data_IF_857143732233
#
_entry.id   IF_857143732233
#
_cell.length_a   1.000
_cell.length_b   1.000
_cell.length_c   1.000
_cell.angle_alpha   90.00
_cell.angle_beta   90.00
_cell.angle_gamma   90.00
#
_symmetry.space_group_name_H-M   'P 1'
#
loop_
_entity.id
_entity.type
_entity.pdbx_description
1 polymer ?
#
# COMPACT_ATOMS: atom_id res chain seq x y z
N UNK A 1 -0.72 23.01 27.07
CA UNK A 1 0.54 22.80 26.23
C UNK A 1 0.10 21.16 26.00
N UNK A 2 -0.26 21.27 24.76
CA UNK A 2 -1.22 20.60 24.01
C UNK A 2 -1.21 19.41 23.82
N UNK A 3 -1.75 18.23 23.65
CA UNK A 3 -1.85 17.09 23.21
C UNK A 3 -1.15 16.68 22.02
N UNK A 4 -1.31 17.73 21.14
CA UNK A 4 -1.26 17.12 19.59
C UNK A 4 0.47 17.73 19.78
N UNK A 5 0.97 18.85 20.30
CA UNK A 5 2.65 18.74 20.37
C UNK A 5 3.30 17.80 20.85
N UNK A 6 2.35 16.84 22.26
CA UNK A 6 3.28 16.12 22.51
C UNK A 6 3.28 14.78 21.49
N UNK A 7 2.05 14.61 20.99
CA UNK A 7 2.10 13.30 19.95
C UNK A 7 3.08 13.87 18.70
N UNK A 8 2.99 15.04 17.92
CA UNK A 8 4.08 15.19 17.33
C UNK A 8 5.33 14.96 17.69
N UNK A 9 5.89 15.51 18.87
CA UNK A 9 7.36 15.23 19.53
C UNK A 9 8.04 13.58 19.45
N UNK A 10 6.39 13.08 20.28
CA UNK A 10 7.05 11.49 20.16
C UNK A 10 7.10 10.59 19.06
N UNK A 11 6.33 10.90 17.98
CA UNK A 11 6.66 10.79 16.21
C UNK A 11 7.64 10.86 15.67
N UNK A 12 7.94 12.62 16.41
CA UNK A 12 9.12 12.82 15.67
C UNK A 12 10.28 11.70 16.28
N UNK A 13 10.33 11.63 17.52
CA UNK A 13 11.48 10.96 18.42
C UNK A 13 11.59 9.76 17.64
N UNK A 14 10.58 9.10 16.96
CA UNK A 14 10.28 7.57 16.99
C UNK A 14 10.72 7.55 15.02
N UNK A 15 10.85 8.84 14.34
CA UNK A 15 10.86 9.06 12.97
C UNK A 15 12.52 9.64 12.50
N UNK A 16 13.50 8.49 11.48
CA UNK A 16 14.26 9.34 11.08
C UNK A 16 13.81 9.67 9.17
N UNK A 17 15.16 10.23 9.38
CA UNK A 17 15.51 11.11 8.01
C UNK A 17 16.09 10.33 7.32
N UNK A 18 15.66 10.05 6.02
CA UNK A 18 16.64 9.37 5.15
C UNK A 18 16.89 9.57 3.65
N UNK A 19 18.24 10.07 3.38
CA UNK A 19 18.28 10.89 2.56
C UNK A 19 19.41 10.11 2.01
N UNK A 20 19.79 10.62 0.29
CA UNK A 20 20.60 10.44 -0.49
C UNK A 20 19.82 9.02 -1.25
N UNK A 21 18.71 8.54 -1.54
CA UNK A 21 18.33 7.61 -1.69
C UNK A 21 17.92 7.72 -3.38
N UNK A 22 18.35 6.66 -3.73
CA UNK A 22 18.25 6.44 -5.75
C UNK A 22 17.30 6.79 -6.09
N UNK A 23 17.43 7.25 -7.42
CA UNK A 23 15.83 7.24 -8.23
C UNK A 23 15.16 6.45 -8.56
N UNK A 24 15.68 5.11 -8.37
CA UNK A 24 15.33 3.60 -8.85
C UNK A 24 15.19 3.12 -7.90
N UNK A 25 14.86 3.30 -6.37
CA UNK A 25 14.30 3.07 -5.07
C UNK A 25 13.22 3.30 -4.68
N UNK A 26 12.46 2.36 -4.65
CA UNK A 26 10.81 2.72 -4.07
C UNK A 26 10.53 2.32 -2.72
N UNK A 27 9.48 2.63 -2.21
CA UNK A 27 9.04 2.82 -1.12
C UNK A 27 9.21 1.05 -0.45
N UNK A 28 8.94 0.26 -0.82
CA UNK A 28 8.59 -1.42 -0.73
C UNK A 28 9.97 -1.58 -0.07
N UNK A 29 11.26 -1.19 -1.09
CA UNK A 29 12.73 -1.65 -0.97
C UNK A 29 12.77 -1.28 0.06
N UNK A 30 12.99 0.53 0.47
CA UNK A 30 13.39 1.21 1.82
C UNK A 30 12.58 0.15 3.04
N UNK A 31 11.09 0.09 3.10
CA UNK A 31 10.50 -0.55 3.82
C UNK A 31 11.21 -1.90 4.59
N UNK A 32 11.71 -2.92 3.42
CA UNK A 32 12.13 -3.96 3.72
C UNK A 32 13.50 -3.75 4.59
N UNK A 33 14.55 -2.87 3.63
CA UNK A 33 16.02 -2.44 4.54
C UNK A 33 15.77 -2.42 5.79
N UNK A 34 14.53 -1.16 5.98
CA UNK A 34 14.75 -0.41 6.91
C UNK A 34 13.33 -1.71 8.55
N UNK A 35 12.88 -2.89 7.78
CA UNK A 35 12.26 -4.12 8.47
C UNK A 35 13.47 -4.47 9.09
N UNK A 36 14.53 -4.97 8.44
CA UNK A 36 15.43 -5.74 9.08
C UNK A 36 16.15 -5.02 10.80
N UNK A 37 15.61 -3.61 10.71
CA UNK A 37 16.12 -3.20 12.24
C UNK A 37 15.04 -3.55 13.07
N UNK A 38 13.77 -2.89 12.42
CA UNK A 38 12.24 -3.25 13.28
C UNK A 38 11.30 -3.13 12.87
N UNK A 39 10.01 -3.07 13.51
CA UNK A 39 8.97 -2.62 12.57
C UNK A 39 8.68 -1.38 12.24
N UNK A 40 8.36 -0.99 10.76
CA UNK A 40 8.36 0.12 10.10
C UNK A 40 7.19 0.25 10.19
N UNK A 41 6.32 1.35 11.06
CA UNK A 41 5.02 1.96 10.94
C UNK A 41 4.51 2.56 9.65
N UNK A 42 5.50 3.60 9.10
CA UNK A 42 5.14 4.16 7.50
C UNK A 42 6.66 4.89 7.63
N UNK A 43 6.67 4.62 6.24
CA UNK A 43 7.60 5.28 5.19
C UNK A 43 7.07 6.20 3.93
N UNK A 44 7.57 7.30 4.00
CA UNK A 44 7.23 8.36 2.99
C UNK A 44 8.38 8.61 2.19
N UNK A 45 8.32 8.65 1.17
CA UNK A 45 9.26 9.41 -0.16
C UNK A 45 9.02 10.38 -0.01
N UNK A 46 9.55 11.80 -0.23
CA UNK A 46 9.45 13.60 -0.87
C UNK A 46 9.15 13.47 -2.31
N UNK A 47 8.15 13.16 -3.05
CA UNK A 47 8.56 13.08 -4.48
C UNK A 47 8.25 14.79 -4.68
N UNK A 48 9.05 15.65 -6.26
CA UNK A 48 9.02 16.89 -6.58
C UNK A 48 7.78 16.87 -6.87
N UNK A 49 6.97 18.16 -6.43
CA UNK A 49 5.21 18.34 -6.88
C UNK A 49 5.48 18.63 -8.49
N UNK A 50 6.45 19.27 -9.03
CA UNK A 50 6.43 19.90 -10.61
C UNK A 50 6.61 18.84 -11.69
N UNK A 51 7.77 18.03 -11.45
CA UNK A 51 8.33 16.89 -12.38
C UNK A 51 7.54 15.17 -11.51
N UNK A 52 6.81 15.28 -10.84
CA UNK A 52 6.76 14.17 -9.85
C UNK A 52 7.78 12.75 -9.97
N UNK A 53 9.12 13.39 -9.73
CA UNK A 53 10.01 12.62 -9.40
C UNK A 53 11.01 12.69 -8.06
N UNK A 54 11.03 11.83 -7.72
CA UNK A 54 11.35 11.61 -6.37
C UNK A 54 12.71 12.42 -5.72
N UNK A 55 12.26 13.19 -4.85
CA UNK A 55 13.77 14.21 -4.26
C UNK A 55 14.91 13.48 -3.53
N UNK A 56 14.69 12.15 -3.95
CA UNK A 56 16.10 11.38 -3.05
C UNK A 56 16.15 11.88 -1.49
N UNK A 57 14.85 11.46 -0.85
CA UNK A 57 14.73 11.98 0.82
C UNK A 57 13.50 11.27 0.73
N UNK A 58 13.43 10.67 2.12
CA UNK A 58 12.11 10.22 2.93
C UNK A 58 12.30 10.54 4.17
N UNK A 59 11.12 9.71 4.98
CA UNK A 59 10.98 9.98 6.61
C UNK A 59 10.75 8.48 6.73
N UNK A 60 10.66 7.92 7.81
CA UNK A 60 10.25 6.70 8.31
C UNK A 60 10.41 6.53 9.48
N UNK A 61 9.25 5.96 10.06
CA UNK A 61 8.83 6.06 11.02
C UNK A 61 8.51 4.72 11.82
N UNK A 62 8.92 4.78 12.69
CA UNK A 62 8.90 3.21 13.82
C UNK A 62 8.17 3.41 15.33
N UNK A 63 7.83 2.02 15.44
CA UNK A 63 7.24 2.01 16.38
C UNK A 63 7.88 2.38 17.68
N UNK A 64 8.87 2.37 17.55
CA UNK A 64 9.74 2.58 19.19
C UNK A 64 10.75 3.47 18.84
N UNK A 65 11.00 4.33 19.45
CA UNK A 65 12.90 5.73 19.52
C UNK A 65 13.94 4.44 19.78
N UNK A 66 14.07 3.49 20.29
CA UNK A 66 15.26 3.01 20.27
C UNK A 66 15.17 2.37 19.11
N UNK A 67 14.49 1.84 18.25
CA UNK A 67 14.21 1.02 17.03
C UNK A 67 14.97 2.65 15.89
N UNK A 68 14.34 3.34 16.04
CA UNK A 68 14.80 4.77 15.38
C UNK A 68 16.25 5.01 15.24
N UNK A 69 16.87 4.94 16.92
CA UNK A 69 18.23 5.35 17.30
C UNK A 69 19.05 4.22 16.57
N UNK A 70 18.43 2.94 16.69
CA UNK A 70 19.28 1.58 15.76
C UNK A 70 19.63 1.79 14.53
N UNK A 71 18.33 2.09 14.07
CA UNK A 71 18.33 2.32 12.11
C UNK A 71 19.29 3.41 11.44
N UNK A 72 19.42 4.74 12.63
CA UNK A 72 20.80 5.60 12.11
C UNK A 72 21.93 5.40 12.77
N UNK A 73 22.44 4.16 12.86
CA UNK A 73 23.47 3.70 13.83
C UNK A 73 23.82 2.40 12.21
N UNK A 74 23.01 1.71 12.22
CA UNK A 74 22.76 0.24 11.23
C UNK A 74 22.93 0.74 9.67
N UNK A 75 21.41 1.69 9.27
CA UNK A 75 21.70 2.16 7.85
C UNK A 75 22.47 3.07 7.61
N UNK A 76 22.82 4.06 8.22
CA UNK A 76 23.62 5.08 7.65
C UNK A 76 24.90 4.89 7.23
N UNK A 77 25.30 5.08 5.80
CA UNK A 77 25.80 4.62 5.06
C UNK A 77 25.81 3.45 4.16
N UNK A 78 24.29 3.12 4.74
CA UNK A 78 23.86 1.76 3.43
C UNK A 78 23.92 1.67 1.88
N UNK A 79 24.63 0.67 1.47
CA UNK A 79 24.57 0.72 0.11
C UNK A 79 23.73 0.30 -0.46
N UNK A 80 23.43 1.59 -1.70
CA UNK A 80 21.75 0.98 -2.57
C UNK A 80 22.09 1.21 -4.07
N UNK A 81 22.21 1.04 -4.83
CA UNK A 81 22.12 1.39 -6.24
C UNK A 81 23.20 2.43 -6.65
N UNK A 82 24.73 1.91 -5.59
CA UNK A 82 25.56 2.05 -5.95
C UNK A 82 25.70 4.21 -4.95
N UNK A 83 24.61 4.55 -4.41
CA UNK A 83 24.20 5.33 -3.12
C UNK A 83 24.38 4.81 -1.82
N UNK A 84 25.02 5.48 -0.88
CA UNK A 84 24.95 5.50 0.57
C UNK A 84 23.95 6.04 1.19
N UNK A 85 22.91 5.31 1.53
CA UNK A 85 22.01 6.39 2.26
C UNK A 85 22.70 7.17 3.51
N UNK A 86 21.66 8.20 3.46
CA UNK A 86 21.98 9.01 5.02
C UNK A 86 20.92 8.87 5.64
N UNK A 87 21.13 8.24 7.09
CA UNK A 87 20.41 8.07 7.75
C UNK A 87 20.71 9.08 9.12
N UNK A 88 19.74 9.98 9.88
CA UNK A 88 19.53 11.10 10.77
C UNK A 88 18.25 11.32 11.13
N UNK A 89 18.12 12.03 12.23
CA UNK A 89 17.05 12.18 13.39
C UNK A 89 16.52 13.09 12.56
N UNK A 90 14.99 12.90 12.65
CA UNK A 90 13.53 13.96 12.25
C UNK A 90 13.36 14.37 13.02
N UNK A 91 13.92 14.67 14.41
CA UNK A 91 13.65 15.83 15.24
C UNK A 91 14.40 16.98 15.18
N UNK A 92 15.22 17.34 14.05
CA UNK A 92 15.60 18.56 13.79
C UNK A 92 14.65 19.62 13.37
N UNK A 93 14.77 20.74 13.67
CA UNK A 93 13.51 22.01 13.57
C UNK A 93 13.19 21.87 12.22
N UNK A 94 14.10 21.46 11.42
CA UNK A 94 13.58 21.81 9.52
C UNK A 94 13.31 20.79 9.29
N UNK A 95 13.55 19.40 9.77
CA UNK A 95 13.15 17.88 9.55
C UNK A 95 11.47 18.00 10.35
N UNK A 96 11.11 18.27 11.38
CA UNK A 96 9.88 18.71 12.18
C UNK A 96 9.01 19.54 11.19
N UNK A 97 9.38 20.55 10.44
CA UNK A 97 8.58 22.06 9.97
C UNK A 97 8.11 21.12 8.33
N UNK A 98 9.11 20.38 8.10
CA UNK A 98 9.04 19.35 6.43
C UNK A 98 7.84 18.33 6.68
N UNK A 99 8.18 17.67 8.17
CA UNK A 99 7.32 16.28 8.29
C UNK A 99 5.88 17.02 8.66
N UNK A 100 5.95 18.18 9.19
CA UNK A 100 4.24 18.95 9.56
C UNK A 100 3.94 19.16 8.52
N UNK A 101 4.63 19.46 7.63
CA UNK A 101 4.09 20.18 6.13
C UNK A 101 3.46 19.29 5.22
N UNK A 102 4.84 17.90 5.03
CA UNK A 102 4.18 16.76 4.74
C UNK A 102 2.51 15.75 4.99
N UNK A 103 2.26 15.89 6.37
CA UNK A 103 1.59 15.78 6.80
C UNK A 103 0.10 17.06 6.69
N UNK A 104 0.82 17.64 6.69
CA UNK A 104 -0.59 18.95 6.47
C UNK A 104 -1.14 19.05 4.90
N UNK A 105 0.16 18.34 4.02
CA UNK A 105 -0.62 18.09 2.25
C UNK A 105 -1.94 17.44 2.39
N UNK A 106 -2.38 17.91 1.27
CA UNK A 106 -3.56 17.05 1.39
C UNK A 106 -3.22 15.61 0.30
N UNK A 107 -3.69 14.28 0.87
CA UNK A 107 -3.52 13.31 0.75
C UNK A 107 -3.28 12.66 -0.73
N UNK A 108 -1.58 12.90 -1.27
CA UNK A 108 -2.04 12.11 -2.69
C UNK A 108 -2.73 11.06 -2.93
N UNK A 109 -3.39 11.97 -4.12
CA UNK A 109 -4.67 10.54 -4.40
C UNK A 109 -3.97 9.56 -4.85
N UNK A 110 -3.96 8.41 -4.15
CA UNK A 110 -3.38 6.95 -4.90
C UNK A 110 -4.31 6.58 -6.15
N UNK A 111 -4.52 6.53 -6.96
CA UNK A 111 -5.17 6.63 -8.69
C UNK A 111 -6.26 4.66 -7.53
N UNK A 112 -5.77 3.95 -6.50
CA UNK A 112 -6.40 3.04 -6.00
C UNK A 112 -7.54 3.34 -4.93
N UNK A 113 -7.69 4.78 -4.73
CA UNK A 113 -8.60 4.91 -3.28
C UNK A 113 -7.97 5.10 -2.20
N UNK A 114 -8.54 5.10 -1.35
CA UNK A 114 -8.57 5.45 0.34
C UNK A 114 -7.90 3.73 0.39
N UNK A 115 -6.42 3.31 1.45
CA UNK A 115 -6.38 2.25 2.25
C UNK A 115 -7.97 1.92 3.08
N UNK A 116 -8.28 0.95 2.62
CA UNK A 116 -9.75 -0.10 3.15
C UNK A 116 -8.86 -0.97 4.22
N UNK A 117 -9.71 -1.16 5.34
CA UNK A 117 -9.11 -2.63 6.35
C UNK A 117 -9.60 -3.42 6.00
N UNK A 118 -9.10 -4.68 6.31
CA UNK A 118 -9.57 -5.56 5.68
C UNK A 118 -10.81 -6.45 5.78
N UNK A 119 -11.14 -6.43 6.76
CA UNK A 119 -12.41 -6.61 7.51
C UNK A 119 -13.74 -5.98 7.03
N UNK A 120 -13.67 -4.67 6.35
CA UNK A 120 -14.04 -3.62 5.67
C UNK A 120 -14.38 -3.83 4.18
N UNK A 121 -13.11 -4.15 3.60
CA UNK A 121 -13.01 -4.37 1.81
C UNK A 121 -13.89 -5.32 1.77
N UNK A 122 -14.91 -6.52 1.35
CA UNK A 122 -15.88 -6.92 1.13
C UNK A 122 -16.94 -5.66 0.75
N UNK A 123 -17.21 -5.17 1.97
CA UNK A 123 -18.49 -4.35 1.84
C UNK A 123 -18.05 -3.05 1.03
N UNK A 124 -16.80 -2.41 1.12
CA UNK A 124 -16.62 -1.14 0.30
C UNK A 124 -16.42 -1.70 -1.21
N UNK A 125 -15.43 -2.84 -1.81
CA UNK A 125 -15.67 -3.39 -2.91
C UNK A 125 -17.12 -3.97 -3.67
N UNK A 126 -18.16 -3.92 -2.22
CA UNK A 126 -19.68 -4.41 -2.88
C UNK A 126 -19.93 -2.71 -3.55
N UNK A 127 -20.24 -1.87 -2.45
CA UNK A 127 -20.37 -0.69 -2.28
C UNK A 127 -19.90 0.13 -3.50
N UNK A 128 -18.66 0.33 -3.87
CA UNK A 128 -17.85 0.61 -5.31
C UNK A 128 -18.53 -0.05 -6.43
N UNK A 129 -18.48 -1.23 -6.60
CA UNK A 129 -18.99 -2.01 -8.00
C UNK A 129 -20.45 -1.87 -8.10
N UNK A 130 -21.29 -1.59 -6.56
CA UNK A 130 -23.04 -1.39 -6.97
C UNK A 130 -22.71 0.21 -7.35
N UNK A 131 -21.72 0.75 -7.06
CA UNK A 131 -21.89 2.63 -7.77
C UNK A 131 -21.45 2.80 -8.89
N UNK A 132 -20.86 1.86 -9.39
CA UNK A 132 -20.65 1.85 -11.00
C UNK A 132 -21.83 1.89 -11.75
N UNK A 133 -21.83 2.78 -13.32
CA UNK A 133 -22.79 2.77 -13.84
C UNK A 133 -22.62 1.20 -14.91
N UNK A 134 -24.07 0.72 -15.43
CA UNK A 134 -23.99 -0.85 -16.09
C UNK A 134 -22.85 -0.76 -17.38
N UNK A 135 -22.36 0.36 -17.84
CA UNK A 135 -21.42 0.52 -18.95
C UNK A 135 -20.18 -0.04 -18.81
N UNK A 136 -19.62 0.45 -17.57
CA UNK A 136 -18.89 0.09 -17.07
C UNK A 136 -18.37 -1.35 -16.16
N UNK A 137 -19.80 -1.34 -15.75
CA UNK A 137 -19.73 -3.27 -15.34
C UNK A 137 -19.32 -3.93 -16.22
N UNK A 138 -19.67 -3.87 -18.00
CA UNK A 138 -20.37 -4.58 -18.79
C UNK A 138 -18.63 -4.48 -19.48
N UNK A 139 -17.92 -3.09 -19.75
CA UNK A 139 -16.48 -3.66 -20.02
C UNK A 139 -15.38 -4.04 -19.15
N UNK A 140 -15.77 -4.17 -17.95
CA UNK A 140 -15.24 -4.51 -16.80
C UNK A 140 -15.46 -6.36 -17.92
N UNK A 141 -16.63 -6.84 -17.41
CA UNK A 141 -16.71 -8.41 -17.95
C UNK A 141 -16.09 -8.45 -18.91
N UNK A 142 -15.72 -7.42 -20.68
CA UNK A 142 -15.68 -7.81 -21.42
C UNK A 142 -13.80 -7.80 -21.81
N UNK A 143 -13.29 -7.33 -20.92
CA UNK A 143 -12.37 -7.14 -20.76
C UNK A 143 -11.26 -8.58 -20.45
N UNK A 144 -12.18 -9.08 -19.05
CA UNK A 144 -12.13 -10.07 -18.29
C UNK A 144 -11.93 -11.23 -19.26
N UNK A 145 -13.05 -11.55 -20.20
CA UNK A 145 -13.58 -12.05 -21.20
C UNK A 145 -12.72 -12.15 -22.30
N UNK A 146 -12.12 -10.82 -22.89
CA UNK A 146 -11.15 -11.06 -23.86
C UNK A 146 -9.51 -11.12 -23.08
N UNK A 147 -9.43 -11.24 -21.90
CA UNK A 147 -8.05 -11.68 -21.18
C UNK A 147 -8.08 -13.34 -21.25
N UNK A 148 -9.21 -13.83 -20.75
CA UNK A 148 -9.39 -15.63 -20.80
C UNK A 148 -9.48 -16.05 -22.01
N UNK A 149 -9.89 -15.01 -23.16
CA UNK A 149 -9.92 -15.69 -24.43
C UNK A 149 -8.75 -15.89 -24.97
N UNK A 150 -7.77 -14.58 -24.68
CA UNK A 150 -6.36 -14.85 -25.58
C UNK A 150 -5.44 -15.04 -24.24
N UNK A 151 -5.60 -15.21 -23.45
CA UNK A 151 -4.54 -15.41 -22.59
C UNK A 151 -4.94 -16.06 -21.22
N UNK A 152 -5.09 -17.76 -21.20
CA UNK A 152 -6.17 -18.28 -19.83
C UNK A 152 -5.27 -18.19 -18.80
N UNK A 153 -3.89 -18.80 -18.95
CA UNK A 153 -2.95 -18.92 -17.50
C UNK A 153 -2.50 -17.32 -17.42
N UNK A 154 -2.53 -16.30 -18.11
CA UNK A 154 -2.26 -15.24 -17.39
C UNK A 154 -3.70 -14.50 -16.62
N UNK A 155 -4.64 -14.57 -17.54
CA UNK A 155 -6.02 -14.03 -16.69
C UNK A 155 -5.82 -15.28 -15.01
N UNK A 156 -5.67 -16.17 -15.30
CA UNK A 156 -5.85 -17.04 -14.17
C UNK A 156 -4.80 -17.05 -12.96
N UNK A 157 -3.38 -16.71 -13.32
CA UNK A 157 -2.42 -15.92 -12.50
C UNK A 157 -2.76 -14.61 -12.15
N UNK A 158 -3.46 -13.84 -12.73
CA UNK A 158 -4.19 -12.33 -12.67
C UNK A 158 -5.02 -12.07 -11.36
N UNK A 159 -6.21 -13.05 -11.42
CA UNK A 159 -7.24 -13.67 -10.79
C UNK A 159 -6.50 -14.19 -9.11
N UNK A 160 -5.57 -15.26 -9.50
CA UNK A 160 -4.71 -15.76 -7.99
C UNK A 160 -3.91 -14.38 -6.89
N UNK A 161 -3.16 -13.69 -7.76
CA UNK A 161 -2.59 -12.92 -7.23
C UNK A 161 -3.34 -11.20 -6.51
N UNK A 162 -4.43 -11.15 -7.73
CA UNK A 162 -5.19 -10.27 -7.06
C UNK A 162 -6.79 -10.58 -6.80
N UNK A 163 -6.65 -11.10 -5.37
CA UNK A 163 -8.16 -11.45 -4.91
C UNK A 163 -8.98 -10.23 -4.88
N UNK A 164 -9.02 -9.13 -4.77
CA UNK A 164 -9.97 -8.31 -5.20
C UNK A 164 -10.44 -7.96 -6.33
N UNK A 165 -9.73 -8.16 -7.31
CA UNK A 165 -10.12 -8.13 -8.62
C UNK A 165 -10.75 -9.54 -9.21
N UNK A 166 -11.01 -10.46 -8.35
CA UNK A 166 -11.87 -11.75 -8.06
C UNK A 166 -13.48 -11.67 -8.00
N UNK A 167 -13.61 -11.08 -6.49
CA UNK A 167 -14.48 -10.44 -5.75
C UNK A 167 -15.08 -9.60 -6.50
N UNK A 168 -14.19 -8.29 -7.04
CA UNK A 168 -15.19 -7.33 -8.10
C UNK A 168 -15.85 -7.90 -9.26
N UNK A 169 -15.01 -8.87 -9.77
CA UNK A 169 -15.93 -8.63 -11.18
C UNK A 169 -17.26 -10.37 -11.03
N UNK A 170 -16.57 -11.38 -9.63
CA UNK A 170 -18.14 -11.58 -8.92
C UNK A 170 -19.27 -10.86 -8.89
N UNK A 171 -18.69 -9.75 -7.84
CA UNK A 171 -20.21 -8.64 -7.56
C UNK A 171 -20.57 -8.20 -8.47
N UNK A 172 -19.72 -7.77 -9.80
CA UNK A 172 -20.33 -7.31 -10.45
C UNK A 172 -21.82 -8.05 -11.60
N UNK A 173 -20.80 -9.79 -11.79
CA UNK A 173 -21.78 -10.57 -12.06
C UNK A 173 -23.42 -10.69 -11.07
N UNK A 174 -23.19 -10.71 -10.04
CA UNK A 174 -24.41 -10.59 -8.97
C UNK A 174 -25.38 -9.44 -9.25
N UNK A 175 -24.76 -8.16 -9.32
CA UNK A 175 -25.69 -6.53 -9.47
C UNK A 175 -26.15 -6.71 -10.22
N UNK A 176 -25.36 -7.47 -11.92
CA UNK A 176 -26.07 -7.54 -12.91
C UNK A 176 -27.51 -8.60 -13.11
N UNK A 177 -27.63 -9.65 -12.51
CA UNK A 177 -28.26 -10.33 -12.17
C UNK A 177 -28.10 -11.71 -13.32
N UNK A 178 -26.80 -11.56 -13.68
CA UNK A 178 -26.15 -12.92 -14.50
C UNK A 178 -26.17 -14.09 -13.81
N UNK A 179 -25.73 -13.85 -12.37
CA UNK A 179 -25.48 -15.37 -11.31
C UNK A 179 -26.22 -14.71 -10.11
N UNK A 180 -26.94 -15.83 -9.65
CA UNK A 180 -27.61 -15.49 -8.73
C UNK A 180 -26.71 -15.66 -6.89
N UNK A 181 -27.48 -14.76 -6.05
CA UNK A 181 -26.51 -14.67 -5.30
C UNK A 181 -25.71 -15.76 -4.03
N UNK A 182 -27.01 -16.61 -3.99
CA UNK A 182 -26.57 -17.58 -3.51
C UNK A 182 -25.34 -18.46 -3.85
N UNK A 183 -25.26 -18.58 -5.36
CA UNK A 183 -24.49 -19.51 -6.48
C UNK A 183 -22.83 -18.67 -6.12
N UNK A 184 -23.16 -17.11 -6.01
CA UNK A 184 -21.89 -16.24 -5.86
C UNK A 184 -21.12 -16.67 -4.49
N UNK A 185 -22.20 -16.85 -3.49
CA UNK A 185 -21.71 -17.02 -1.99
C UNK A 185 -21.03 -18.36 -1.93
N UNK A 186 -21.62 -19.53 -2.67
CA UNK A 186 -20.58 -20.76 -3.07
C UNK A 186 -19.72 -21.09 -3.50
N UNK A 187 -19.35 -19.88 -4.71
CA UNK A 187 -18.44 -20.12 -5.57
C UNK A 187 -17.13 -19.09 -4.94
N UNK A 188 -17.77 -18.08 -3.87
CA UNK A 188 -16.49 -17.99 -3.21
C UNK A 188 -16.16 -18.70 -1.86
N UNK A 189 -16.75 -19.37 -1.61
CA UNK A 189 -16.41 -20.29 -0.05
C UNK A 189 -15.69 -21.19 -0.60
N UNK A 190 -16.33 -21.64 -1.99
CA UNK A 190 -14.70 -22.97 -2.36
C UNK A 190 -13.75 -22.28 -3.00
N UNK A 191 -13.42 -21.41 -3.26
CA UNK A 191 -12.07 -21.10 -4.03
C UNK A 191 -11.09 -20.20 -2.52
N UNK A 192 -11.67 -20.41 -1.23
CA UNK A 192 -11.13 -19.76 0.01
C UNK A 192 -10.85 -21.08 0.43
N UNK A 193 -11.84 -22.43 0.55
CA UNK A 193 -11.06 -23.59 1.16
C UNK A 193 -10.33 -24.54 0.08
N UNK A 194 -10.38 -24.07 -0.92
CA UNK A 194 -9.03 -24.62 -1.79
C UNK A 194 -7.49 -24.27 -1.21
N UNK A 195 -8.00 -22.99 -0.71
CA UNK A 195 -6.89 -22.29 -0.05
C UNK A 195 -6.41 -22.82 1.21
N UNK A 196 -7.02 -23.72 1.93
CA UNK A 196 -7.04 -23.82 2.89
C UNK A 196 -6.97 -25.37 3.22
N UNK A 197 -7.13 -25.83 2.63
CA UNK A 197 -7.41 -27.36 2.03
C UNK A 197 -6.14 -28.36 1.51
N UNK A 198 -5.10 -27.33 1.23
CA UNK A 198 -3.67 -28.21 1.07
C UNK A 198 -2.45 -28.25 2.59
N UNK A 199 -3.53 -27.78 3.59
CA UNK A 199 -2.89 -28.60 4.28
C UNK A 199 -3.55 -28.95 5.67
N UNK A 200 -3.34 -30.77 5.99
CA UNK A 200 -4.53 -31.57 6.24
C UNK A 200 -5.32 -32.30 5.58
N UNK A 201 -5.06 -33.57 4.78
CA UNK A 201 -4.09 -34.41 4.95
C UNK A 201 -3.57 -34.93 3.96
#
# INVERSE_FOLDING_TARGET
MDNLEANIMDKSMRSVFVGNIPYEATEEKLKDIFGEVGQVLSFKLVFDRETGKPKGYGFCEYRDQETALSAMRNLNGYEIGGRNLRVDNACTEKSRMEMQNLLNQPPVENPYGEPIQAEKAPEAISKAVASLPPEQMFELMKQMKTTIQNNPTEARQMLLQNPQLAYALLQAQVVMKIIDPHTAAVSVFNYTKNKIGGYLV
#
